data_IF_720596295141
#
_entry.id   IF_720596295141
#
_cell.length_a   1.000
_cell.length_b   1.000
_cell.length_c   1.000
_cell.angle_alpha   90.00
_cell.angle_beta   90.00
_cell.angle_gamma   90.00
#
_symmetry.space_group_name_H-M   'P 1'
#
loop_
_entity.id
_entity.type
_entity.pdbx_description
1 polymer ?
#
# COMPACT_ATOMS: atom_id res chain seq x y z
N UNK A 1 2.07 -48.18 12.23
CA UNK A 1 0.84 -48.31 13.61
C UNK A 1 0.13 -48.53 13.30
N UNK A 2 -0.56 -49.51 13.24
CA UNK A 2 -1.67 -49.97 13.23
C UNK A 2 -2.64 -50.25 13.91
N UNK A 3 -3.73 -49.58 14.56
CA UNK A 3 -5.03 -49.93 15.60
C UNK A 3 -5.56 -50.62 15.01
N UNK A 4 -6.06 -51.70 15.11
CA UNK A 4 -7.02 -52.54 14.77
C UNK A 4 -8.61 -52.30 15.49
N UNK A 5 -9.54 -52.23 14.42
CA UNK A 5 -10.92 -51.96 15.54
C UNK A 5 -11.25 -53.14 15.66
N UNK A 6 -11.27 -53.78 17.01
CA UNK A 6 -11.77 -55.28 17.49
C UNK A 6 -13.76 -55.07 17.66
N UNK A 7 -14.43 -55.38 16.84
CA UNK A 7 -15.78 -55.60 17.40
C UNK A 7 -16.06 -56.53 18.58
N UNK A 8 -16.33 -56.28 19.77
CA UNK A 8 -17.13 -57.07 20.80
C UNK A 8 -18.78 -56.95 20.47
N UNK A 9 -18.79 -58.03 19.92
CA UNK A 9 -19.90 -59.11 19.75
C UNK A 9 -20.97 -59.81 21.22
N UNK A 10 -21.04 -58.99 21.75
CA UNK A 10 -21.78 -59.24 22.61
C UNK A 10 -23.34 -60.11 22.43
N UNK A 11 -23.39 -61.29 22.95
CA UNK A 11 -24.14 -62.36 22.79
C UNK A 11 -25.15 -62.64 24.09
N UNK A 12 -26.05 -61.73 23.97
CA UNK A 12 -27.09 -62.16 25.00
C UNK A 12 -27.73 -63.19 25.03
N UNK A 13 -28.27 -64.18 25.93
CA UNK A 13 -28.96 -65.60 26.23
C UNK A 13 -30.37 -64.83 26.93
N UNK A 14 -31.44 -64.78 26.41
CA UNK A 14 -32.49 -64.52 27.08
C UNK A 14 -33.74 -65.28 26.79
N UNK A 15 -34.35 -66.01 27.44
CA UNK A 15 -35.49 -66.87 27.72
C UNK A 15 -37.01 -65.92 27.21
N UNK A 16 -37.06 -67.29 26.67
CA UNK A 16 -38.77 -67.80 26.47
C UNK A 16 -39.43 -66.80 26.42
N UNK A 17 -40.29 -66.55 25.67
CA UNK A 17 -41.70 -65.97 25.60
C UNK A 17 -42.72 -65.53 24.82
N UNK A 18 -43.92 -66.11 24.24
CA UNK A 18 -44.53 -65.05 23.36
C UNK A 18 -44.28 -64.96 21.79
N UNK A 19 -45.12 -65.99 20.48
CA UNK A 19 -45.39 -65.54 19.45
C UNK A 19 -46.07 -64.20 19.64
N UNK A 20 -44.69 -63.15 18.41
CA UNK A 20 -45.59 -62.32 18.14
C UNK A 20 -44.42 -61.93 16.38
N UNK A 21 -45.47 -61.89 15.78
CA UNK A 21 -45.25 -61.55 14.16
C UNK A 21 -44.04 -60.30 13.85
N UNK A 22 -42.93 -60.22 14.01
CA UNK A 22 -42.40 -59.07 13.61
C UNK A 22 -42.12 -59.13 12.64
N UNK A 23 -42.14 -58.04 11.64
CA UNK A 23 -41.75 -57.61 10.30
C UNK A 23 -40.02 -57.53 10.33
N UNK A 24 -39.60 -58.23 9.88
CA UNK A 24 -38.11 -58.14 9.51
C UNK A 24 -37.90 -57.05 9.00
N UNK A 25 -37.68 -55.20 9.20
CA UNK A 25 -37.29 -54.34 8.58
C UNK A 25 -35.28 -54.61 8.63
N UNK A 26 -35.20 -54.99 7.56
CA UNK A 26 -33.83 -55.24 7.27
C UNK A 26 -33.41 -53.63 7.08
N UNK A 27 -32.52 -53.64 7.77
CA UNK A 27 -31.73 -52.45 7.94
C UNK A 27 -30.93 -52.46 7.09
N UNK A 28 -30.79 -51.16 5.72
CA UNK A 28 -29.66 -51.13 5.03
C UNK A 28 -28.39 -51.34 5.32
N UNK A 29 -27.48 -51.83 5.87
CA UNK A 29 -26.02 -52.19 5.86
C UNK A 29 -25.87 -50.97 4.93
N UNK A 30 -24.92 -49.76 5.46
CA UNK A 30 -24.15 -49.11 4.65
C UNK A 30 -22.71 -49.36 4.61
N UNK A 31 -22.84 -49.76 3.34
CA UNK A 31 -21.28 -50.38 2.79
C UNK A 31 -20.75 -48.93 3.56
N UNK A 32 -19.72 -49.24 3.94
CA UNK A 32 -18.96 -47.60 4.30
C UNK A 32 -17.25 -48.19 3.28
N UNK A 33 -18.03 -47.72 1.64
CA UNK A 33 -16.89 -47.70 0.82
C UNK A 33 -15.52 -47.27 1.33
N UNK A 34 -14.00 -48.24 1.66
CA UNK A 34 -13.36 -47.57 1.93
C UNK A 34 -11.87 -47.39 1.14
N UNK A 35 -11.60 -45.99 0.61
CA UNK A 35 -10.69 -45.03 -0.25
C UNK A 35 -9.65 -46.32 -0.53
N UNK A 36 -9.35 -47.04 -1.40
CA UNK A 36 -8.29 -47.11 -1.62
C UNK A 36 -7.04 -46.45 -1.93
N UNK A 37 -5.24 -46.97 -1.45
CA UNK A 37 -4.42 -46.20 -1.93
C UNK A 37 -4.09 -45.71 -2.98
N UNK A 38 -4.39 -46.49 -4.23
CA UNK A 38 -4.11 -45.70 -5.52
C UNK A 38 -5.42 -44.87 -5.96
N UNK A 39 -6.48 -44.61 -5.13
CA UNK A 39 -7.45 -43.89 -5.57
C UNK A 39 -6.68 -42.13 -5.05
N UNK A 40 -6.36 -42.56 -3.45
CA UNK A 40 -5.89 -41.33 -2.69
C UNK A 40 -5.18 -40.14 -3.63
N UNK A 41 -3.62 -41.17 -3.87
CA UNK A 41 -2.94 -41.24 -4.53
C UNK A 41 -3.42 -40.37 -6.21
N UNK A 42 -3.77 -40.76 -6.83
CA UNK A 42 -3.97 -40.13 -7.96
C UNK A 42 -4.59 -39.13 -7.82
N UNK A 43 -5.93 -38.52 -6.70
CA UNK A 43 -6.13 -37.62 -6.80
C UNK A 43 -5.36 -36.39 -5.75
N UNK A 44 -4.38 -37.10 -5.27
CA UNK A 44 -2.98 -35.93 -4.88
C UNK A 44 -2.40 -35.86 -5.54
N UNK A 45 -1.86 -36.68 -6.85
CA UNK A 45 -1.47 -36.41 -8.01
C UNK A 45 -2.21 -35.64 -8.87
N UNK A 46 -3.47 -35.42 -9.36
CA UNK A 46 -4.00 -33.76 -10.00
C UNK A 46 -4.16 -32.75 -8.74
N UNK A 47 -4.53 -33.00 -7.68
CA UNK A 47 -4.39 -31.96 -7.00
C UNK A 47 -2.47 -31.08 -7.42
N UNK A 48 -1.47 -31.59 -7.06
CA UNK A 48 -0.09 -31.50 -7.19
C UNK A 48 -0.45 -30.73 -8.37
N UNK A 49 -0.79 -31.60 -9.64
CA UNK A 49 -0.46 -30.96 -11.34
C UNK A 49 -1.04 -29.78 -11.10
N UNK A 50 -2.40 -29.48 -10.95
CA UNK A 50 -3.21 -28.00 -10.76
C UNK A 50 -3.09 -26.93 -9.79
N UNK A 51 -2.34 -27.15 -9.15
CA UNK A 51 -1.52 -26.27 -7.60
C UNK A 51 -0.43 -25.64 -8.57
N UNK A 52 0.78 -26.31 -9.52
CA UNK A 52 1.67 -25.97 -9.97
C UNK A 52 1.38 -25.03 -11.33
N UNK A 53 -0.03 -25.32 -12.04
CA UNK A 53 -0.74 -24.53 -12.96
C UNK A 53 -1.02 -23.14 -12.58
N UNK A 54 -1.39 -23.07 -11.30
CA UNK A 54 -2.36 -21.91 -10.98
C UNK A 54 -1.55 -20.91 -9.90
N UNK A 55 -0.14 -21.85 -9.49
CA UNK A 55 0.52 -20.58 -8.44
C UNK A 55 1.35 -19.41 -9.29
N UNK A 56 1.69 -19.06 -10.59
CA UNK A 56 1.35 -17.94 -11.61
C UNK A 56 1.01 -17.05 -11.85
N UNK A 57 -0.39 -17.69 -12.04
CA UNK A 57 -1.46 -16.60 -11.99
C UNK A 57 -2.15 -15.88 -10.69
N UNK A 58 -1.80 -16.39 -9.49
CA UNK A 58 -1.86 -15.90 -8.45
C UNK A 58 -0.62 -14.44 -8.40
N UNK A 59 -0.03 -15.05 -8.83
CA UNK A 59 1.20 -13.76 -8.52
C UNK A 59 1.15 -12.28 -9.33
N UNK A 60 0.39 -12.76 -10.88
CA UNK A 60 -0.41 -11.69 -11.51
C UNK A 60 -1.21 -10.57 -11.25
N UNK A 61 -2.36 -11.59 -10.31
CA UNK A 61 -3.52 -10.96 -9.83
C UNK A 61 -2.97 -9.69 -8.26
N UNK A 62 -2.22 -10.58 -7.64
CA UNK A 62 -2.11 -9.87 -6.80
C UNK A 62 -0.84 -8.20 -7.22
N UNK A 63 0.18 -8.30 -8.01
CA UNK A 63 0.52 -7.16 -8.47
C UNK A 63 -0.23 -5.79 -8.92
N UNK A 64 -1.36 -6.67 -9.90
CA UNK A 64 -2.70 -5.49 -9.70
C UNK A 64 -3.54 -4.58 -9.36
N UNK A 65 -3.60 -6.01 -7.56
CA UNK A 65 -4.31 -4.93 -6.71
C UNK A 65 -3.89 -4.51 -6.22
N UNK A 66 -2.80 -4.60 -5.82
CA UNK A 66 -2.03 -3.53 -5.03
C UNK A 66 -1.54 -2.06 -5.35
N UNK A 67 -0.94 -2.12 -6.46
CA UNK A 67 -1.21 -0.49 -7.33
C UNK A 67 -2.15 0.32 -7.17
N UNK A 68 -3.31 -0.34 -7.54
CA UNK A 68 -4.17 0.05 -7.64
C UNK A 68 -5.31 1.01 -6.10
N UNK A 69 -5.04 -0.39 -5.28
CA UNK A 69 -4.97 -0.45 -3.44
C UNK A 69 -4.42 1.08 -3.18
N UNK A 70 -2.83 1.33 -3.34
CA UNK A 70 -2.31 2.04 -3.35
C UNK A 70 -2.10 3.60 -3.24
N UNK A 71 -2.81 3.44 -4.73
CA UNK A 71 -3.38 4.75 -5.39
C UNK A 71 -4.57 5.95 -5.03
N UNK A 72 -5.20 4.75 -4.23
CA UNK A 72 -6.11 5.13 -3.54
C UNK A 72 -6.06 5.54 -2.30
N UNK A 73 -5.26 4.72 -1.40
CA UNK A 73 -4.95 4.66 0.02
C UNK A 73 -3.87 6.37 -0.11
N UNK A 74 -3.22 6.56 -1.02
CA UNK A 74 -2.23 7.94 -1.33
C UNK A 74 -3.25 8.93 -1.27
N UNK A 75 -4.42 8.74 -2.26
CA UNK A 75 -5.71 9.82 -2.69
C UNK A 75 -6.08 10.10 -1.28
N UNK A 76 -6.61 9.21 -0.22
CA UNK A 76 -7.02 9.20 1.17
C UNK A 76 -6.12 10.19 1.57
N UNK A 77 -4.90 9.66 2.31
CA UNK A 77 -3.52 10.45 2.58
C UNK A 77 -3.77 11.98 2.57
N UNK A 78 -3.76 12.37 0.96
CA UNK A 78 -3.62 13.34 0.95
C UNK A 78 -5.12 14.57 0.65
N UNK A 79 -6.05 13.75 0.78
CA UNK A 79 -7.51 14.15 1.05
C UNK A 79 -7.95 14.55 2.24
N UNK A 80 -6.87 13.63 3.12
CA UNK A 80 -6.61 13.90 4.77
C UNK A 80 -6.30 14.98 5.15
N UNK A 81 -4.96 15.31 4.69
CA UNK A 81 -4.22 16.20 5.10
C UNK A 81 -4.63 17.55 4.72
N UNK A 82 -5.03 17.30 3.54
CA UNK A 82 -6.09 18.79 2.72
C UNK A 82 -6.99 19.48 3.50
N UNK A 83 -7.63 18.19 4.00
CA UNK A 83 -9.31 18.35 4.67
C UNK A 83 -8.68 19.12 6.07
N UNK A 84 -7.20 18.88 6.84
CA UNK A 84 -7.03 19.01 8.10
C UNK A 84 -6.85 20.61 8.05
N UNK A 85 -6.04 20.71 6.53
CA UNK A 85 -5.48 21.82 6.31
C UNK A 85 -6.52 23.31 6.40
N UNK A 86 -7.80 22.52 5.89
CA UNK A 86 -9.34 23.48 5.29
C UNK A 86 -9.52 23.84 6.71
N UNK A 87 -9.81 22.73 7.68
CA UNK A 87 -10.43 22.38 9.21
C UNK A 87 -10.26 23.47 9.67
N UNK A 88 -8.71 23.31 10.15
CA UNK A 88 -7.93 23.78 11.25
C UNK A 88 -7.42 25.07 11.16
N UNK A 89 -7.54 25.45 9.66
CA UNK A 89 -6.81 26.82 9.12
C UNK A 89 -5.31 27.02 9.21
N UNK A 90 -4.49 25.69 8.73
CA UNK A 90 -3.42 25.00 9.28
C UNK A 90 -2.23 24.66 8.27
N UNK A 91 -1.46 24.77 7.85
CA UNK A 91 -0.39 24.02 6.44
C UNK A 91 -0.39 22.72 7.35
N UNK A 92 -0.22 21.73 6.58
CA UNK A 92 0.14 20.37 6.62
C UNK A 92 1.21 19.79 5.52
N UNK A 93 2.04 18.67 6.27
CA UNK A 93 2.70 18.14 5.20
C UNK A 93 2.57 16.74 4.97
N UNK A 94 2.39 16.25 4.12
CA UNK A 94 2.71 15.19 3.69
C UNK A 94 4.26 14.71 3.20
N UNK A 95 4.69 13.83 4.18
CA UNK A 95 6.11 12.94 3.64
C UNK A 95 5.78 11.52 2.96
N UNK A 96 6.88 11.10 2.28
CA UNK A 96 6.99 10.10 1.73
C UNK A 96 8.58 9.74 1.53
N UNK A 97 8.42 8.19 1.88
CA UNK A 97 9.34 7.68 2.20
C UNK A 97 9.52 6.00 1.65
N UNK A 98 10.20 5.63 1.13
CA UNK A 98 10.42 4.41 0.63
C UNK A 98 11.23 3.85 0.91
N UNK A 99 11.17 2.49 2.13
CA UNK A 99 11.95 1.46 2.63
C UNK A 99 12.16 0.31 1.84
N UNK A 100 13.24 -0.28 2.39
CA UNK A 100 13.77 -1.46 1.70
C UNK A 100 12.61 -2.69 2.31
N UNK A 101 11.87 -3.19 1.21
CA UNK A 101 11.04 -3.91 2.25
C UNK A 101 11.12 -5.59 2.86
N UNK A 102 12.82 -6.18 2.41
CA UNK A 102 12.89 -7.48 3.17
C UNK A 102 14.02 -6.62 4.40
N UNK A 103 14.23 -5.48 4.52
CA UNK A 103 14.59 -5.21 5.87
C UNK A 103 13.66 -4.10 6.49
N UNK A 104 12.12 -3.97 6.78
CA UNK A 104 11.45 -2.56 7.29
C UNK A 104 11.96 -2.55 8.72
N UNK A 105 12.23 -2.78 9.69
CA UNK A 105 12.71 -3.28 11.06
C UNK A 105 13.64 -2.26 12.14
N UNK A 106 14.68 -2.01 11.03
CA UNK A 106 15.53 -0.95 10.98
C UNK A 106 15.25 0.61 11.78
N UNK A 107 15.68 1.14 12.48
CA UNK A 107 15.71 2.33 13.05
C UNK A 107 17.68 3.26 13.39
N UNK A 108 17.69 4.15 12.31
CA UNK A 108 16.74 4.50 11.24
C UNK A 108 16.23 3.79 10.37
N UNK A 109 15.54 3.97 9.43
CA UNK A 109 14.77 2.74 8.16
C UNK A 109 15.72 2.85 7.00
N UNK A 110 15.49 1.50 6.54
CA UNK A 110 16.72 1.35 5.71
C UNK A 110 16.17 2.33 4.57
N UNK A 111 17.02 3.38 3.64
CA UNK A 111 15.74 3.61 2.27
C UNK A 111 16.16 2.47 1.06
N UNK A 112 14.86 2.31 0.33
CA UNK A 112 14.90 1.30 -0.38
C UNK A 112 13.85 1.32 -1.65
N UNK A 113 13.43 -0.03 -1.64
CA UNK A 113 12.51 -0.51 -2.80
C UNK A 113 11.38 -1.22 -2.18
N UNK A 114 10.15 -1.05 -2.53
CA UNK A 114 9.04 -2.25 -2.06
C UNK A 114 7.98 -1.66 -1.16
N UNK A 115 8.33 -0.70 -0.42
CA UNK A 115 7.27 -0.36 0.61
C UNK A 115 7.02 0.85 0.97
N UNK A 116 6.10 1.69 0.60
CA UNK A 116 6.03 3.40 0.51
C UNK A 116 5.53 3.62 2.25
N UNK A 117 6.09 4.53 2.87
CA UNK A 117 5.74 5.07 4.12
C UNK A 117 5.39 6.42 4.15
N UNK A 118 4.28 6.71 4.44
CA UNK A 118 3.69 8.07 4.52
C UNK A 118 3.47 8.82 6.10
N UNK A 119 3.21 9.98 6.27
CA UNK A 119 3.49 10.29 7.42
C UNK A 119 2.62 11.69 7.46
N UNK A 120 2.09 11.86 7.91
CA UNK A 120 1.47 13.50 7.74
C UNK A 120 1.47 14.25 9.07
N UNK A 121 1.81 15.38 9.05
CA UNK A 121 2.17 16.38 9.91
C UNK A 121 1.88 18.13 9.73
N UNK A 122 1.32 18.67 10.50
CA UNK A 122 0.69 19.95 10.67
C UNK A 122 1.15 21.45 11.82
N UNK A 123 0.97 21.98 11.39
CA UNK A 123 1.47 23.15 12.34
C UNK A 123 0.22 23.46 13.11
N UNK A 124 0.71 23.47 14.71
CA UNK A 124 -0.03 23.69 15.64
C UNK A 124 -0.76 24.90 15.81
N UNK A 125 -0.28 26.35 15.22
CA UNK A 125 -0.46 27.63 15.35
C UNK A 125 -1.01 28.02 14.02
N UNK A 126 -1.32 27.21 13.14
CA UNK A 126 -1.39 27.67 11.84
C UNK A 126 -0.92 28.39 11.08
N UNK A 127 0.66 29.25 11.44
CA UNK A 127 1.42 29.71 10.81
C UNK A 127 2.30 28.58 10.10
N UNK A 128 2.67 29.39 9.07
CA UNK A 128 3.63 28.80 7.99
C UNK A 128 5.13 28.75 9.10
N UNK A 129 6.03 27.64 8.69
CA UNK A 129 7.28 27.26 9.48
C UNK A 129 7.99 28.47 9.09
N UNK A 130 7.80 29.40 7.96
CA UNK A 130 9.23 29.83 7.42
C UNK A 130 8.60 31.01 6.34
N UNK A 131 9.63 31.85 6.77
CA UNK A 131 9.28 32.97 6.10
C UNK A 131 9.55 33.26 5.08
N UNK A 132 9.35 33.96 3.97
CA UNK A 132 10.13 34.21 2.96
C UNK A 132 10.92 33.44 1.57
N UNK A 133 11.78 33.30 1.28
CA UNK A 133 12.47 32.06 0.14
C UNK A 133 13.06 31.07 1.13
N UNK A 134 12.42 29.52 0.67
CA UNK A 134 13.14 28.65 1.50
C UNK A 134 14.39 28.80 1.15
N UNK A 135 15.13 28.53 2.38
CA UNK A 135 16.54 27.73 2.19
C UNK A 135 17.01 26.64 1.33
N UNK A 136 18.01 26.61 1.03
CA UNK A 136 18.47 24.97 -0.43
C UNK A 136 17.61 24.08 0.75
N UNK A 137 18.09 24.01 2.15
CA UNK A 137 17.22 22.69 2.76
C UNK A 137 16.81 23.27 3.95
N UNK A 138 15.99 22.43 4.25
CA UNK A 138 15.14 22.77 5.80
C UNK A 138 14.71 21.45 6.93
N UNK A 139 14.66 21.26 7.92
CA UNK A 139 14.49 20.44 8.36
C UNK A 139 13.24 21.40 9.15
N UNK A 140 11.97 20.70 8.94
CA UNK A 140 10.69 21.53 9.26
C UNK A 140 10.49 21.08 10.81
N UNK A 141 10.83 19.95 11.46
CA UNK A 141 10.80 19.81 12.76
C UNK A 141 12.01 19.78 13.78
N UNK A 142 12.91 20.50 12.70
CA UNK A 142 14.45 20.82 13.43
C UNK A 142 14.22 22.16 14.77
N UNK A 143 15.14 22.73 14.83
CA UNK A 143 15.24 23.91 15.95
C UNK A 143 15.30 24.94 15.43
N UNK A 144 14.45 26.05 15.79
CA UNK A 144 13.33 26.48 16.68
C UNK A 144 11.96 25.54 16.36
N UNK A 145 11.56 24.98 15.64
CA UNK A 145 10.39 24.45 15.12
C UNK A 145 10.11 23.18 15.78
N UNK A 146 10.77 22.39 16.56
CA UNK A 146 10.58 21.08 17.01
C UNK A 146 9.24 21.17 17.88
N UNK A 147 8.88 21.97 18.74
CA UNK A 147 7.31 22.04 19.13
C UNK A 147 6.40 22.29 18.26
N UNK A 148 6.31 23.21 17.17
CA UNK A 148 5.92 24.02 16.58
C UNK A 148 4.95 22.59 15.45
N UNK A 149 4.86 21.40 15.26
CA UNK A 149 4.45 20.49 15.06
C UNK A 149 3.73 19.62 15.32
N UNK A 150 2.67 18.96 14.74
CA UNK A 150 1.88 17.97 15.62
C UNK A 150 2.04 16.47 14.16
N UNK A 151 2.04 15.64 14.96
CA UNK A 151 1.55 14.19 13.52
C UNK A 151 0.34 14.36 13.59
N UNK A 152 -0.28 14.40 12.73
CA UNK A 152 -1.53 13.93 12.04
C UNK A 152 -2.03 12.57 11.47
N UNK A 153 -2.67 11.77 12.48
CA UNK A 153 -2.97 10.24 12.59
C UNK A 153 -1.32 9.15 12.81
N UNK A 154 -1.16 8.48 11.58
CA UNK A 154 -0.32 6.87 12.13
C UNK A 154 0.12 7.19 10.71
N UNK A 155 1.11 6.61 11.05
CA UNK A 155 2.25 6.04 9.90
C UNK A 155 1.41 5.41 9.10
N UNK A 156 1.43 5.67 7.61
CA UNK A 156 0.78 4.57 6.52
C UNK A 156 1.55 4.39 5.55
N UNK A 157 1.79 2.96 5.87
CA UNK A 157 3.06 1.42 5.12
C UNK A 157 1.98 1.09 4.15
N UNK A 158 2.66 0.97 2.70
CA UNK A 158 1.80 0.71 1.39
C UNK A 158 3.39 -0.74 0.96
N UNK A 159 2.93 -1.78 0.82
CA UNK A 159 3.84 -2.93 0.58
C UNK A 159 3.42 -3.00 -1.00
N UNK A 160 4.56 -3.69 -1.35
CA UNK A 160 4.78 -4.39 -3.19
C UNK A 160 4.20 -3.00 -4.18
N UNK A 161 4.67 -1.76 -3.75
CA UNK A 161 5.09 -1.00 -4.49
C UNK A 161 5.83 0.25 -4.27
N UNK A 162 6.32 0.78 -5.70
CA UNK A 162 7.51 1.88 -5.94
C UNK A 162 7.23 2.81 -6.18
N UNK A 163 7.88 4.05 -5.64
CA UNK A 163 7.56 4.99 -6.61
C UNK A 163 8.67 5.65 -7.55
N UNK A 164 7.53 6.08 -8.88
CA UNK A 164 8.13 6.01 -10.41
C UNK A 164 8.17 7.29 -11.10
N UNK A 165 9.09 7.89 -11.19
CA UNK A 165 8.88 9.46 -11.77
C UNK A 165 8.91 8.77 -13.60
N UNK A 166 7.55 9.03 -13.95
CA UNK A 166 6.92 9.38 -15.61
C UNK A 166 7.86 10.31 -16.27
N UNK A 167 8.15 10.29 -17.54
CA UNK A 167 8.46 10.79 -18.90
C UNK A 167 6.87 11.84 -18.95
N UNK A 168 7.19 12.80 -19.73
CA UNK A 168 5.92 13.64 -20.16
C UNK A 168 5.56 12.76 -21.15
N UNK A 169 4.00 12.93 -20.87
CA UNK A 169 2.83 11.95 -21.75
C UNK A 169 3.31 12.68 -23.44
N UNK A 170 3.81 12.30 -24.49
CA UNK A 170 3.98 12.43 -25.80
C UNK A 170 3.01 12.84 -26.66
N UNK A 171 1.45 12.38 -26.13
CA UNK A 171 0.18 12.24 -27.00
C UNK A 171 -0.58 13.71 -26.67
N UNK A 172 -1.19 14.76 -27.04
CA UNK A 172 -2.35 15.52 -27.15
C UNK A 172 -3.58 14.80 -27.38
N UNK A 173 -4.58 15.67 -26.40
CA UNK A 173 -5.39 15.29 -26.22
C UNK A 173 -6.74 14.07 -26.81
N UNK A 174 -8.00 13.94 -26.14
CA UNK A 174 -8.20 14.15 -24.85
C UNK A 174 -8.03 13.48 -23.74
N UNK A 175 -7.72 14.50 -22.90
CA UNK A 175 -6.89 13.76 -21.28
C UNK A 175 -7.80 13.35 -20.24
N UNK A 176 -8.02 12.22 -20.47
CA UNK A 176 -8.20 11.17 -19.52
C UNK A 176 -7.50 9.89 -19.27
N UNK A 177 -6.97 9.48 -20.12
CA UNK A 177 -5.72 8.07 -20.00
C UNK A 177 -4.60 8.27 -19.21
N UNK A 178 -3.73 7.52 -19.11
CA UNK A 178 -2.62 7.38 -18.51
C UNK A 178 -1.40 8.61 -19.26
N UNK A 179 -1.64 7.93 -20.68
CA UNK A 179 -1.02 8.61 -21.51
C UNK A 179 -1.31 9.75 -22.33
N UNK A 180 -2.49 10.53 -21.85
CA UNK A 180 -3.11 12.00 -22.15
C UNK A 180 -2.68 13.04 -21.40
N UNK A 181 -2.65 11.77 -20.14
CA UNK A 181 -2.73 12.85 -18.56
C UNK A 181 -1.52 14.66 -18.98
N UNK A 182 -2.13 15.53 -17.91
CA UNK A 182 -1.41 16.59 -18.61
C UNK A 182 0.01 16.14 -18.13
N UNK A 183 0.86 17.07 -18.79
CA UNK A 183 1.88 16.94 -18.75
C UNK A 183 2.48 17.85 -17.34
N UNK A 184 3.15 17.02 -16.80
CA UNK A 184 4.03 17.81 -15.40
C UNK A 184 5.40 18.89 -16.44
N UNK A 185 5.58 19.86 -16.07
CA UNK A 185 6.63 20.48 -16.98
C UNK A 185 8.12 20.62 -16.46
N UNK A 186 8.17 20.09 -14.50
CA UNK A 186 9.41 20.34 -14.22
C UNK A 186 9.37 18.73 -13.07
N UNK A 187 10.39 18.32 -13.73
CA UNK A 187 10.83 17.01 -12.09
C UNK A 187 10.77 17.49 -10.69
N UNK A 188 10.86 18.58 -10.61
CA UNK A 188 10.26 19.51 -9.05
C UNK A 188 8.89 18.96 -8.55
N UNK A 189 7.99 19.28 -9.69
CA UNK A 189 6.59 19.10 -8.94
C UNK A 189 6.57 17.22 -9.60
N UNK A 190 7.13 16.31 -9.44
CA UNK A 190 7.24 15.06 -9.28
C UNK A 190 7.97 14.40 -7.97
N UNK A 191 7.09 13.40 -7.31
CA UNK A 191 7.16 12.34 -6.53
C UNK A 191 7.49 11.37 -6.95
N UNK A 192 8.51 10.54 -7.45
CA UNK A 192 9.05 9.46 -7.78
C UNK A 192 10.35 8.42 -7.41
N UNK A 193 10.80 8.26 -8.73
CA UNK A 193 11.97 6.80 -8.08
C UNK A 193 13.27 7.24 -7.64
N UNK A 194 13.61 9.10 -7.92
CA UNK A 194 14.79 8.94 -7.52
C UNK A 194 14.79 9.52 -5.92
N UNK A 195 15.43 8.67 -5.05
CA UNK A 195 15.72 8.55 -3.88
C UNK A 195 16.99 9.70 -3.52
N UNK A 196 17.76 10.17 -4.75
CA UNK A 196 19.29 10.65 -4.59
C UNK A 196 18.89 12.79 -4.43
N UNK A 197 17.74 12.89 -5.25
CA UNK A 197 17.12 14.38 -5.35
C UNK A 197 15.99 14.56 -4.90
N UNK A 198 15.91 15.02 -3.78
CA UNK A 198 14.76 15.28 -3.06
C UNK A 198 14.67 16.85 -4.22
N UNK A 199 13.43 17.13 -4.24
CA UNK A 199 13.16 18.68 -4.99
C UNK A 199 13.87 19.65 -4.33
N UNK A 200 14.61 20.34 -4.97
CA UNK A 200 15.55 21.43 -4.04
C UNK A 200 14.88 22.71 -3.89
N UNK A 201 14.58 23.17 -3.21
CA UNK A 201 15.13 22.89 -1.89
C UNK A 201 14.38 21.77 -1.40
N UNK A 202 14.90 20.97 -0.11
CA UNK A 202 14.18 19.84 0.28
C UNK A 202 13.68 20.48 1.50
N UNK A 203 12.18 19.98 1.70
CA UNK A 203 11.66 20.40 3.15
C UNK A 203 12.17 18.55 3.16
N UNK A 204 12.42 18.75 4.83
CA UNK A 204 12.87 17.39 5.61
C UNK A 204 11.72 17.38 6.95
N UNK A 205 11.36 16.23 6.97
CA UNK A 205 10.82 16.22 8.80
C UNK A 205 11.38 14.53 9.48
N UNK A 206 11.24 14.60 10.48
CA UNK A 206 11.04 13.22 10.64
C UNK A 206 9.69 12.58 11.63
N UNK A 207 9.86 11.41 11.90
CA UNK A 207 8.88 10.26 12.38
C UNK A 207 9.91 9.71 13.55
N UNK A 208 9.28 9.67 15.31
CA UNK A 208 8.58 10.74 14.97
C UNK A 208 9.01 12.23 15.20
N UNK A 209 8.01 12.84 15.29
CA UNK A 209 8.24 14.32 14.72
C UNK A 209 8.80 15.46 16.16
N UNK A 210 9.67 15.77 16.05
CA UNK A 210 10.72 16.80 16.68
C UNK A 210 11.91 15.57 17.38
N UNK A 211 12.11 14.39 16.82
CA UNK A 211 13.26 13.47 16.92
C UNK A 211 14.18 14.46 16.37
N UNK A 212 15.25 14.56 17.17
CA UNK A 212 16.86 14.53 15.98
C UNK A 212 17.26 13.17 15.34
N UNK A 213 16.90 12.24 15.69
CA UNK A 213 17.12 10.90 15.03
C UNK A 213 16.22 10.23 14.55
N UNK A 214 15.34 10.70 13.79
CA UNK A 214 13.83 9.62 13.24
C UNK A 214 13.95 8.18 13.07
N UNK A 215 12.91 7.77 13.18
CA UNK A 215 13.25 6.16 12.66
C UNK A 215 12.71 6.24 10.93
N UNK A 216 11.66 7.54 10.82
CA UNK A 216 12.09 7.59 9.29
C UNK A 216 12.45 9.27 9.38
N UNK A 217 12.98 9.28 7.85
CA UNK A 217 13.28 10.94 7.88
C UNK A 217 13.21 11.10 6.36
N UNK A 218 11.40 11.82 6.19
CA UNK A 218 10.63 12.32 5.04
C UNK A 218 11.52 13.06 4.09
N UNK A 219 11.72 12.74 3.17
CA UNK A 219 12.44 14.09 2.09
C UNK A 219 11.75 14.49 1.11
N UNK A 220 10.58 13.75 1.05
CA UNK A 220 9.74 13.74 -0.55
C UNK A 220 8.41 14.40 -0.02
N UNK A 221 7.93 15.10 0.27
CA UNK A 221 7.25 16.29 1.14
C UNK A 221 5.96 17.15 0.28
N UNK A 222 4.54 17.23 0.15
CA UNK A 222 3.93 17.56 -0.45
C UNK A 222 3.41 18.58 1.01
N UNK A 223 3.39 19.68 0.84
CA UNK A 223 2.12 20.51 1.37
C UNK A 223 0.99 21.03 0.59
N UNK A 224 -0.27 21.28 2.03
CA UNK A 224 -1.33 21.67 1.94
C UNK A 224 -0.97 23.13 2.49
N UNK A 225 -1.23 24.14 1.90
CA UNK A 225 -1.97 25.49 2.91
C UNK A 225 -3.24 25.17 3.08
N UNK A 226 -3.78 26.25 3.94
CA UNK A 226 -5.40 26.43 4.93
C UNK A 226 -6.19 26.78 3.48
N UNK A 227 -6.10 27.18 2.35
CA UNK A 227 -6.72 27.24 1.17
C UNK A 227 -7.16 25.83 0.92
N UNK A 228 -6.26 24.80 0.87
CA UNK A 228 -6.42 23.98 0.50
C UNK A 228 -5.36 23.53 -1.31
N UNK A 229 -4.43 24.96 -1.22
CA UNK A 229 -3.73 24.50 -2.48
C UNK A 229 -2.47 23.74 -2.13
N UNK A 230 -2.13 22.47 -2.96
CA UNK A 230 -1.30 21.49 -3.09
C UNK A 230 -0.18 21.59 -3.79
N UNK A 231 1.04 21.65 -2.74
CA UNK A 231 2.77 22.50 -4.10
C UNK A 231 3.73 20.89 -3.32
N UNK A 232 4.39 20.49 -4.10
CA UNK A 232 5.68 19.90 -3.78
C UNK A 232 6.57 21.01 -3.68
N UNK A 233 7.43 20.92 -2.24
CA UNK A 233 7.67 22.53 -1.83
C UNK A 233 9.27 22.00 -2.76
N UNK A 234 8.87 23.69 -3.57
CA UNK A 234 10.41 23.56 -4.65
C UNK A 234 10.99 25.49 -3.80
N UNK A 235 11.40 26.25 -4.47
CA UNK A 235 11.93 27.31 -4.33
C UNK A 235 11.01 28.34 -4.45
N UNK A 236 10.24 28.18 -5.00
CA UNK A 236 9.25 29.02 -5.58
C UNK A 236 7.55 28.70 -4.80
N UNK A 237 7.35 29.94 -3.74
CA UNK A 237 5.91 29.61 -3.48
C UNK A 237 4.48 29.64 -5.20
N UNK A 238 5.12 29.79 -5.98
CA UNK A 238 4.71 29.04 -7.28
C UNK A 238 3.71 27.62 -7.41
N UNK A 239 3.30 27.35 -7.35
CA UNK A 239 1.85 26.57 -7.32
C UNK A 239 2.21 25.80 -8.64
N UNK A 240 3.07 24.48 -8.54
CA UNK A 240 2.84 23.96 -10.00
C UNK A 240 1.00 23.41 -10.67
N UNK A 241 0.83 24.20 -11.86
CA UNK A 241 -0.46 24.06 -12.07
C UNK A 241 -1.27 22.13 -12.19
N UNK A 242 0.05 21.51 -12.30
CA UNK A 242 0.05 19.91 -11.74
C UNK A 242 1.36 19.79 -11.21
N UNK A 243 1.14 18.70 -10.45
CA UNK A 243 2.37 17.88 -9.47
C UNK A 243 1.52 16.20 -9.96
N UNK A 244 2.76 15.77 -9.68
CA UNK A 244 2.63 13.94 -9.62
C UNK A 244 3.09 13.13 -8.57
N UNK A 245 2.67 11.93 -8.37
CA UNK A 245 2.73 11.19 -8.09
C UNK A 245 2.92 9.78 -9.02
N UNK A 246 3.97 9.06 -8.78
CA UNK A 246 3.99 8.38 -10.65
C UNK A 246 4.35 6.87 -9.15
N UNK A 247 3.55 5.73 -9.40
CA UNK A 247 3.50 4.29 -9.08
C UNK A 247 4.07 2.99 -9.76
N UNK A 248 4.42 1.95 -9.44
CA UNK A 248 5.16 0.79 -10.57
C UNK A 248 4.73 -0.23 -9.67
N UNK A 249 4.31 -1.59 -9.53
CA UNK A 249 4.52 -2.47 -8.78
C UNK A 249 5.80 -3.21 -8.79
N UNK A 250 6.03 -3.84 -7.46
CA UNK A 250 7.11 -4.07 -7.29
C UNK A 250 6.70 -6.16 -6.55
N UNK A 251 7.24 -6.83 -6.45
CA UNK A 251 7.36 -8.26 -5.35
C UNK A 251 8.74 -7.87 -5.32
N UNK A 252 8.29 -7.76 -3.63
CA UNK A 252 9.38 -7.24 -2.66
C UNK A 252 10.24 -6.17 -2.70
N UNK A 253 11.34 -6.22 -2.99
CA UNK A 253 12.11 -5.11 -3.24
C UNK A 253 12.27 -5.22 -4.66
N UNK A 254 12.27 -6.39 -5.65
CA UNK A 254 11.93 -6.46 -7.39
C UNK A 254 11.00 -5.20 -7.74
N UNK A 255 11.70 -4.10 -8.46
CA UNK A 255 10.78 -3.61 -9.07
C UNK A 255 10.30 -4.35 -10.46
N UNK A 256 8.94 -4.37 -11.00
CA UNK A 256 8.61 -5.19 -11.82
C UNK A 256 8.64 -3.98 -13.43
N UNK A 257 9.67 -4.17 -13.74
CA UNK A 257 10.45 -3.15 -14.98
C UNK A 257 9.00 -3.08 -16.03
N UNK A 258 8.87 -4.44 -16.19
CA UNK A 258 7.94 -4.98 -17.73
C UNK A 258 6.63 -4.73 -17.25
N UNK A 259 5.97 -4.25 -15.85
CA UNK A 259 4.79 -4.19 -15.65
C UNK A 259 3.72 -2.80 -16.49
N UNK A 260 3.17 -3.32 -17.05
CA UNK A 260 1.78 -1.99 -17.40
C UNK A 260 0.83 -1.55 -16.67
N UNK A 261 0.76 -2.14 -15.41
CA UNK A 261 0.16 -1.78 -14.53
C UNK A 261 0.69 -0.63 -13.66
N UNK A 262 0.90 0.74 -14.65
CA UNK A 262 1.23 1.92 -14.02
C UNK A 262 0.32 2.93 -13.61
N UNK A 263 0.57 3.52 -12.54
CA UNK A 263 -0.17 4.28 -12.14
C UNK A 263 0.11 5.86 -11.66
N UNK A 264 -0.35 6.68 -12.11
CA UNK A 264 0.04 8.41 -11.71
C UNK A 264 -1.19 9.00 -11.05
N UNK A 265 -1.00 9.64 -10.02
CA UNK A 265 -1.64 10.44 -9.43
C UNK A 265 -1.21 12.31 -9.43
N UNK A 266 -2.35 12.81 -9.98
CA UNK A 266 -1.95 13.80 -10.32
C UNK A 266 -2.97 14.69 -8.81
N UNK A 267 -2.62 16.15 -8.80
CA UNK A 267 -2.91 16.93 -7.88
C UNK A 267 -2.92 18.32 -8.55
N UNK A 268 -4.04 19.21 -8.28
CA UNK A 268 -4.19 20.53 -8.66
C UNK A 268 -3.47 21.72 -7.89
N UNK A 269 -2.35 22.26 -8.33
CA UNK A 269 -1.75 23.19 -7.29
C UNK A 269 -2.93 23.63 -6.28
N UNK A 270 -3.49 24.89 -7.28
CA UNK A 270 -4.63 25.72 -6.67
C UNK A 270 -5.61 25.24 -6.07
N UNK A 271 -6.48 23.75 -6.58
CA UNK A 271 -7.37 22.99 -6.06
C UNK A 271 -6.98 22.10 -5.12
N UNK A 272 -5.66 21.29 -4.96
CA UNK A 272 -5.41 20.39 -4.63
C UNK A 272 -6.41 19.29 -4.94
N UNK A 273 -7.26 19.02 -5.90
CA UNK A 273 -7.85 17.95 -6.40
C UNK A 273 -7.01 16.66 -6.83
N UNK A 274 -7.26 15.60 -6.74
CA UNK A 274 -6.71 14.52 -6.62
C UNK A 274 -7.25 13.59 -7.92
N UNK A 275 -6.14 13.19 -9.09
CA UNK A 275 -6.94 12.40 -10.17
C UNK A 275 -6.27 11.08 -10.38
N UNK A 276 -6.70 10.25 -10.46
CA UNK A 276 -5.46 8.92 -10.66
C UNK A 276 -6.19 8.49 -12.18
N UNK A 277 -4.47 8.42 -12.92
CA UNK A 277 -4.34 7.71 -14.11
C UNK A 277 -3.95 6.10 -14.02
N UNK A 278 -4.48 5.37 -14.78
CA UNK A 278 -3.68 4.24 -15.39
C UNK A 278 -3.65 4.09 -16.57
N UNK A 279 -2.21 3.33 -16.24
CA UNK A 279 -1.97 2.25 -17.54
C UNK A 279 -2.92 1.56 -18.10
#
# INVERSE_FOLDING_TARGET
>A
MTKGCTLNCVKKRGSNGALRSQRSTKNPQRCCAAFTLVELLVVVGIIALLLVLIAPAFNYIKGGTDVTSAAYTIQGVLDTARTYAKANNAYTWVGFFEENAPDPSSSPANPGTGRIVMSIIASKDGTMLYTGNLPSSMILDGPPNQTALIQVGKLTKIDNVHLKTFAAPTSTPPPDTFDTRPAVGSTAAKIGSDPSTPPNPSLTFHYPVGSSTGQYTFTKVIQFSPRGEGVITNNSYTSAPVSEIGLQPTHGATVDTNSTNLVAIQFTGLGGNVKIYRK
#
